data_IF_536203034919
#
_entry.id   IF_536203034919
#
_cell.length_a   1.000
_cell.length_b   1.000
_cell.length_c   1.000
_cell.angle_alpha   90.00
_cell.angle_beta   90.00
_cell.angle_gamma   90.00
#
_symmetry.space_group_name_H-M   'P 1'
#
loop_
_entity.id
_entity.type
_entity.pdbx_description
1 polymer ?
#
# COMPACT_ATOMS: atom_id res chain seq x y z
N UNK A 1 22.16 0.20 9.87
CA UNK A 1 21.15 -0.04 10.26
C UNK A 1 19.62 0.58 9.81
N UNK A 2 19.39 1.85 9.41
CA UNK A 2 18.33 2.26 7.76
C UNK A 2 18.52 1.24 6.96
N UNK A 3 19.14 1.48 6.32
CA UNK A 3 19.86 0.69 4.61
C UNK A 3 19.53 -1.03 5.28
N UNK A 4 19.75 -1.21 6.12
CA UNK A 4 19.73 -2.89 6.26
C UNK A 4 18.12 -3.41 6.28
N UNK A 5 17.02 -2.38 6.68
CA UNK A 5 16.05 -2.47 7.06
C UNK A 5 15.37 -2.06 5.42
N UNK A 6 16.09 -0.49 4.78
CA UNK A 6 15.00 -0.24 3.77
C UNK A 6 15.24 -0.31 2.24
N UNK A 7 16.77 -1.42 2.40
CA UNK A 7 16.81 -1.39 1.09
C UNK A 7 15.62 -2.85 0.70
N UNK A 8 15.80 -3.82 1.86
CA UNK A 8 15.14 -4.99 1.62
C UNK A 8 13.39 -4.65 1.04
N UNK A 9 12.90 -3.55 2.34
CA UNK A 9 11.64 -3.56 1.51
C UNK A 9 11.48 -2.58 0.48
N UNK A 10 12.13 -1.18 -0.16
CA UNK A 10 12.33 -1.01 -1.14
C UNK A 10 12.26 -1.99 -2.41
N UNK A 11 13.36 -2.75 -2.76
CA UNK A 11 13.07 -3.97 -3.29
C UNK A 11 11.81 -4.66 -3.18
N UNK A 12 11.46 -5.30 -2.14
CA UNK A 12 10.11 -5.77 -1.89
C UNK A 12 8.94 -5.67 -2.68
N UNK A 13 9.39 -3.75 -2.59
CA UNK A 13 7.63 -3.24 -3.02
C UNK A 13 7.41 -2.88 -4.41
N UNK A 14 9.00 -2.60 -4.79
CA UNK A 14 9.02 -2.52 -6.56
C UNK A 14 8.94 -3.95 -7.44
N UNK A 15 9.60 -5.09 -6.53
CA UNK A 15 9.23 -6.33 -7.55
C UNK A 15 7.73 -6.27 -7.29
N UNK A 16 6.73 -6.08 -6.08
CA UNK A 16 5.33 -5.75 -6.15
C UNK A 16 4.68 -5.66 -7.21
N UNK A 17 5.48 -4.02 -7.39
CA UNK A 17 5.10 -3.53 -8.81
C UNK A 17 5.28 -3.81 -9.88
N UNK A 18 6.45 -4.13 -10.17
CA UNK A 18 6.75 -4.95 -11.50
C UNK A 18 6.05 -5.68 -11.53
N UNK A 19 5.90 -7.24 -10.93
CA UNK A 19 5.05 -8.22 -10.90
C UNK A 19 3.39 -8.34 -11.89
N UNK A 20 2.88 -6.78 -10.88
CA UNK A 20 1.32 -6.30 -11.48
C UNK A 20 1.72 -5.71 -13.07
N UNK A 21 2.77 -5.34 -13.31
CA UNK A 21 2.59 -4.72 -15.00
C UNK A 21 2.80 -5.37 -15.82
N UNK A 22 4.44 -6.44 -15.48
CA UNK A 22 4.51 -7.93 -16.74
C UNK A 22 3.20 -9.19 -16.48
N UNK A 23 1.91 -9.08 -15.15
CA UNK A 23 1.10 -10.04 -15.47
C UNK A 23 -0.02 -9.13 -16.44
N UNK A 24 -0.13 -7.72 -16.52
CA UNK A 24 -1.57 -6.96 -17.53
C UNK A 24 -0.87 -7.22 -18.78
N UNK A 25 0.58 -7.29 -19.34
CA UNK A 25 0.90 -7.58 -20.49
C UNK A 25 0.76 -9.08 -20.60
N UNK A 26 1.22 -10.33 -19.98
CA UNK A 26 0.79 -11.19 -20.52
C UNK A 26 -1.11 -11.32 -20.87
N UNK A 27 -1.88 -10.90 -19.82
CA UNK A 27 -2.93 -10.73 -19.79
C UNK A 27 -3.81 -9.77 -21.04
N UNK A 28 -2.72 -9.28 -21.63
CA UNK A 28 -2.93 -8.68 -23.02
C UNK A 28 -2.71 -8.79 -24.04
N UNK A 29 -1.19 -10.22 -23.90
CA UNK A 29 -0.86 -10.45 -25.06
C UNK A 29 -1.68 -11.96 -25.36
N UNK A 30 -1.92 -12.06 -24.29
CA UNK A 30 -2.73 -13.93 -24.60
C UNK A 30 -4.38 -13.70 -24.23
N UNK A 31 -4.82 -12.55 -23.93
CA UNK A 31 -6.65 -12.82 -24.12
C UNK A 31 -6.72 -11.32 -24.84
N UNK A 32 -6.47 -10.02 -24.78
CA UNK A 32 -6.65 -9.20 -25.74
C UNK A 32 -7.25 -7.93 -24.88
N UNK A 33 -7.33 -7.01 -25.61
CA UNK A 33 -7.15 -5.93 -25.10
C UNK A 33 -9.07 -5.50 -24.38
N UNK A 34 -10.01 -5.97 -24.52
CA UNK A 34 -11.04 -6.10 -23.82
C UNK A 34 -10.81 -6.85 -22.49
N UNK A 35 -9.77 -8.02 -22.04
CA UNK A 35 -9.41 -8.50 -20.88
C UNK A 35 -9.10 -7.52 -20.00
N UNK A 36 -8.04 -6.55 -20.69
CA UNK A 36 -7.34 -5.66 -19.61
C UNK A 36 -8.36 -4.50 -19.36
N UNK A 37 -9.83 -4.02 -19.88
CA UNK A 37 -10.46 -3.58 -20.08
C UNK A 37 -11.36 -3.86 -18.58
N UNK A 38 -11.45 -5.20 -18.60
CA UNK A 38 -12.01 -5.84 -17.52
C UNK A 38 -11.13 -6.24 -15.68
N UNK A 39 -9.90 -6.26 -16.46
CA UNK A 39 -9.30 -6.87 -15.53
C UNK A 39 -9.06 -4.69 -14.38
N UNK A 40 -9.39 -3.84 -15.22
CA UNK A 40 -9.17 -2.17 -14.94
C UNK A 40 -10.62 -2.51 -13.88
N UNK A 41 -11.49 -2.83 -14.52
CA UNK A 41 -13.05 -2.96 -13.39
C UNK A 41 -12.73 -3.66 -12.07
N UNK A 42 -11.60 -4.40 -12.10
CA UNK A 42 -11.30 -5.11 -10.64
C UNK A 42 -10.58 -4.11 -9.53
N UNK A 43 -9.37 -3.49 -10.05
CA UNK A 43 -9.06 -2.73 -9.28
C UNK A 43 -9.56 -1.82 -7.88
N UNK A 44 -10.61 -1.44 -8.06
CA UNK A 44 -11.22 -0.96 -6.86
C UNK A 44 -11.69 -1.97 -5.88
N UNK A 45 -12.22 -3.37 -6.42
CA UNK A 45 -11.72 -4.12 -5.20
C UNK A 45 -10.52 -4.61 -4.77
N UNK A 46 -10.08 -5.09 -5.38
CA UNK A 46 -8.56 -5.32 -5.24
C UNK A 46 -8.24 -4.50 -4.29
N UNK A 47 -8.15 -3.19 -4.51
CA UNK A 47 -7.42 -1.90 -3.28
C UNK A 47 -8.37 -1.78 -1.87
N UNK A 48 -9.79 -2.28 -2.21
CA UNK A 48 -10.69 -2.55 -0.66
C UNK A 48 -10.03 -3.47 -0.57
N UNK A 49 -9.76 -4.61 -0.39
CA UNK A 49 -9.48 -5.80 -0.11
C UNK A 49 -8.33 -5.80 0.65
N UNK A 50 -7.22 -4.87 -0.17
CA UNK A 50 -5.52 -4.91 -0.14
C UNK A 50 -5.96 -3.58 1.50
N UNK A 51 -6.39 -2.72 1.47
CA UNK A 51 -6.78 -1.98 3.04
C UNK A 51 -7.15 -2.45 3.84
N UNK A 52 -7.53 -3.87 4.18
CA UNK A 52 -7.91 -4.53 5.12
C UNK A 52 -6.56 -5.48 5.87
N UNK A 53 -6.19 -5.76 4.46
CA UNK A 53 -4.57 -6.67 4.95
C UNK A 53 -3.59 -5.12 5.33
N UNK A 54 -3.71 -3.99 5.04
CA UNK A 54 -3.00 -3.16 5.84
C UNK A 54 -3.10 -2.80 6.61
N UNK A 55 -4.47 -2.87 7.10
CA UNK A 55 -4.90 -2.74 8.53
C UNK A 55 -4.88 -3.09 9.49
N UNK A 56 -4.87 -4.69 9.19
CA UNK A 56 -4.39 -5.57 10.29
C UNK A 56 -2.47 -5.55 10.47
N UNK A 57 -2.07 -5.89 8.79
CA UNK A 57 -0.46 -5.62 8.68
C UNK A 57 0.19 -4.83 9.72
N UNK A 58 0.03 -3.38 9.07
CA UNK A 58 0.81 -2.47 9.74
C UNK A 58 0.03 -2.24 11.23
N UNK A 59 -1.39 -2.26 11.60
CA UNK A 59 -0.81 -2.14 12.75
C UNK A 59 -0.41 -3.45 13.73
N UNK A 60 -0.24 -4.78 13.66
CA UNK A 60 0.27 -5.50 14.46
C UNK A 60 1.99 -5.66 13.98
N UNK A 61 2.61 -5.18 12.44
CA UNK A 61 3.78 -4.90 12.72
C UNK A 61 4.52 -3.72 13.76
N UNK A 62 3.62 -2.27 13.99
CA UNK A 62 4.02 -1.43 15.02
C UNK A 62 3.90 -1.54 16.11
N UNK A 63 2.91 -2.78 16.78
CA UNK A 63 2.68 -2.67 17.96
C UNK A 63 3.64 -4.04 18.58
N UNK A 64 3.98 -4.71 17.44
CA UNK A 64 5.33 -6.06 17.98
C UNK A 64 6.53 -4.95 18.13
N UNK A 65 6.70 -3.81 17.22
CA UNK A 65 8.37 -3.28 17.17
C UNK A 65 8.23 -2.46 18.43
N UNK A 66 6.95 -2.00 19.42
CA UNK A 66 7.14 -1.19 20.13
C UNK A 66 6.92 -2.29 21.44
N UNK A 67 6.21 -3.37 21.64
CA UNK A 67 6.77 -4.35 22.60
C UNK A 67 7.85 -5.14 22.39
N UNK A 68 8.17 -5.33 21.49
CA UNK A 68 10.17 -5.63 21.86
C UNK A 68 10.85 -4.86 22.23
N UNK A 69 10.64 -3.79 21.78
CA UNK A 69 11.35 -2.39 22.48
C UNK A 69 11.09 -2.10 24.04
N UNK A 70 10.22 -2.69 24.17
CA UNK A 70 10.04 -2.79 25.95
C UNK A 70 10.14 -3.98 26.21
N UNK A 71 11.16 -4.99 25.55
CA UNK A 71 11.20 -5.97 25.66
C UNK A 71 10.14 -6.78 26.52
N UNK A 72 9.08 -7.31 26.06
CA UNK A 72 7.81 -7.45 26.15
C UNK A 72 7.37 -8.74 25.41
N UNK A 73 8.51 -9.65 25.21
CA UNK A 73 8.12 -10.74 23.87
C UNK A 73 6.72 -11.49 24.44
N UNK A 74 6.55 -11.41 25.20
CA UNK A 74 5.36 -12.64 26.00
C UNK A 74 3.83 -11.87 25.06
N UNK A 75 3.87 -10.48 25.38
CA UNK A 75 2.89 -9.81 24.76
C UNK A 75 3.18 -9.61 22.88
N UNK A 76 3.99 -9.62 22.53
CA UNK A 76 4.32 -9.55 20.90
C UNK A 76 4.29 -10.57 20.73
N UNK A 77 4.71 -11.86 20.94
CA UNK A 77 4.05 -13.40 20.68
C UNK A 77 2.66 -13.29 21.04
N UNK A 78 1.69 -12.84 21.37
CA UNK A 78 0.30 -12.80 21.79
C UNK A 78 -0.30 -12.06 20.22
N UNK A 79 0.29 -11.00 19.42
CA UNK A 79 -0.20 -10.71 18.35
C UNK A 79 -0.23 -11.65 17.23
N UNK A 80 0.65 -12.26 16.96
CA UNK A 80 0.35 -13.62 16.19
C UNK A 80 -0.97 -14.33 16.03
N UNK A 81 -1.54 -14.96 17.16
CA UNK A 81 -2.87 -15.76 16.81
C UNK A 81 -3.90 -14.29 16.66
N UNK A 82 -3.55 -13.04 17.34
CA UNK A 82 -4.56 -11.77 17.31
C UNK A 82 -4.55 -11.43 15.84
N UNK A 83 -3.20 -11.16 14.91
CA UNK A 83 -3.48 -11.01 13.59
C UNK A 83 -3.82 -12.26 12.66
N UNK A 84 -3.81 -13.38 12.65
CA UNK A 84 -4.31 -14.22 12.32
C UNK A 84 -5.93 -13.91 12.10
N UNK A 85 -6.88 -14.43 12.96
CA UNK A 85 -8.03 -14.05 13.93
C UNK A 85 -8.61 -12.73 13.13
N UNK A 86 -7.92 -11.25 13.26
CA UNK A 86 -8.55 -10.39 12.68
C UNK A 86 -8.92 -10.67 10.93
N UNK A 87 -7.47 -11.07 10.54
CA UNK A 87 -7.06 -11.21 8.82
C UNK A 87 -8.55 -11.58 8.42
N UNK A 88 -8.24 -13.65 9.02
CA UNK A 88 -9.37 -14.15 8.76
C UNK A 88 -10.44 -13.65 8.68
N UNK A 89 -11.05 -13.06 9.95
CA UNK A 89 -12.58 -12.02 10.61
C UNK A 89 -12.68 -11.14 8.84
N UNK A 90 -11.72 -10.22 9.06
CA UNK A 90 -12.39 -9.27 8.04
C UNK A 90 -12.09 -9.88 6.59
N UNK A 91 -11.46 -10.69 6.36
CA UNK A 91 -11.37 -11.37 4.76
C UNK A 91 -12.73 -12.80 4.44
N UNK A 92 -13.21 -13.13 5.73
CA UNK A 92 -14.55 -13.86 5.69
C UNK A 92 -15.59 -12.60 5.42
N UNK A 93 -15.96 -11.53 5.65
CA UNK A 93 -16.49 -10.30 6.13
C UNK A 93 -16.49 -9.92 4.82
N UNK A 94 -15.71 -9.16 3.92
CA UNK A 94 -15.50 -8.65 3.17
C UNK A 94 -15.41 -9.35 1.14
N UNK A 95 -14.92 -10.62 1.68
CA UNK A 95 -14.73 -11.26 0.52
C UNK A 95 -16.40 -12.22 0.39
N UNK A 96 -17.37 -12.34 1.01
CA UNK A 96 -18.14 -12.91 1.13
C UNK A 96 -19.28 -11.48 0.44
N UNK A 97 -19.09 -9.97 1.19
CA UNK A 97 -19.80 -9.30 0.60
C UNK A 97 -19.52 -8.97 -0.93
N UNK A 98 -18.23 -8.80 -1.09
CA UNK A 98 -18.12 -8.61 -2.80
C UNK A 98 -17.82 -9.30 -3.25
N UNK A 99 -18.31 -10.87 -3.00
CA UNK A 99 -18.68 -11.86 -3.89
C UNK A 99 -20.44 -12.02 -4.18
N UNK A 100 -20.88 -12.05 -2.89
CA UNK A 100 -22.47 -11.69 -2.90
C UNK A 100 -22.95 -10.48 -4.02
N UNK A 101 -22.20 -9.59 -3.40
CA UNK A 101 -22.14 -8.22 -4.76
C UNK A 101 -21.57 -8.47 -6.20
N UNK A 102 -21.18 -8.75 -6.42
CA UNK A 102 -19.56 -9.09 -7.10
C UNK A 102 -20.68 -8.14 -8.42
N UNK A 103 -21.48 -8.40 -9.41
CA UNK A 103 -22.25 -8.21 -10.19
C UNK A 103 -23.00 -6.92 -10.29
N UNK A 104 -23.70 -6.22 -9.49
CA UNK A 104 -24.02 -4.87 -8.60
C UNK A 104 -22.44 -3.65 -8.99
N UNK A 105 -21.73 -4.34 -8.13
CA UNK A 105 -20.20 -3.86 -7.80
C UNK A 105 -19.94 -3.55 -8.94
N UNK A 106 -19.80 -4.41 -10.21
CA UNK A 106 -18.79 -4.53 -11.32
C UNK A 106 -18.78 -3.49 -12.33
N UNK A 107 -20.75 -3.38 -12.40
CA UNK A 107 -21.74 -2.40 -13.07
C UNK A 107 -21.42 -1.30 -12.76
N UNK A 108 -21.43 -1.19 -11.22
CA UNK A 108 -21.65 0.37 -10.63
C UNK A 108 -20.22 1.13 -10.84
N UNK A 109 -19.40 -0.03 -11.08
CA UNK A 109 -17.68 0.70 -11.80
C UNK A 109 -17.59 0.94 -12.92
N UNK A 110 -18.50 0.91 -13.59
CA UNK A 110 -18.70 1.22 -15.25
C UNK A 110 -18.45 0.09 -16.32
N UNK A 111 -18.84 -1.30 -15.37
CA UNK A 111 -18.73 -2.45 -16.24
C UNK A 111 -19.63 -2.77 -17.28
N UNK A 112 -19.74 -3.11 -18.55
CA UNK A 112 -20.49 -3.46 -19.74
C UNK A 112 -20.56 -5.00 -19.75
N UNK A 113 -21.58 -5.51 -20.89
CA UNK A 113 -21.70 -6.46 -20.75
C UNK A 113 -21.12 -7.56 -21.88
N UNK A 114 -19.54 -6.37 -22.19
CA UNK A 114 -18.22 -7.06 -22.79
C UNK A 114 -17.08 -7.38 -21.88
N UNK A 115 -17.27 -6.36 -20.78
CA UNK A 115 -16.36 -6.17 -19.74
C UNK A 115 -16.10 -6.88 -18.66
N UNK A 116 -17.34 -7.43 -18.27
CA UNK A 116 -17.79 -7.49 -17.01
C UNK A 116 -17.83 -8.90 -16.88
N UNK A 117 -17.98 -9.99 -17.75
CA UNK A 117 -17.51 -11.60 -17.53
C UNK A 117 -16.08 -11.22 -17.39
N UNK A 118 -15.07 -10.74 -17.68
CA UNK A 118 -13.68 -11.35 -17.88
C UNK A 118 -13.39 -10.69 -16.17
N UNK A 119 -13.82 -9.60 -16.41
CA UNK A 119 -13.71 -8.98 -14.62
C UNK A 119 -14.24 -10.02 -13.37
N UNK A 120 -15.76 -10.57 -13.57
CA UNK A 120 -15.82 -12.06 -12.70
C UNK A 120 -15.47 -13.20 -13.05
N UNK A 121 -14.79 -13.37 -14.29
CA UNK A 121 -14.06 -14.68 -14.35
C UNK A 121 -12.76 -14.39 -13.61
N UNK A 122 -12.09 -13.59 -13.41
CA UNK A 122 -11.03 -13.15 -12.61
C UNK A 122 -11.15 -12.95 -11.17
N UNK A 123 -12.31 -12.03 -10.84
CA UNK A 123 -12.44 -12.32 -9.41
C UNK A 123 -13.18 -13.13 -8.40
N UNK A 124 -13.99 -14.10 -9.21
CA UNK A 124 -13.92 -15.03 -8.82
C UNK A 124 -12.89 -16.55 -8.19
N UNK A 125 -11.60 -16.01 -8.51
CA UNK A 125 -10.72 -17.23 -7.95
C UNK A 125 -9.94 -15.73 -7.19
N UNK A 126 -9.82 -14.92 -7.87
CA UNK A 126 -9.29 -14.05 -6.71
C UNK A 126 -9.61 -13.79 -5.44
N UNK A 127 -11.00 -13.65 -5.19
CA UNK A 127 -11.65 -13.33 -3.70
C UNK A 127 -11.71 -14.08 -2.82
N UNK A 128 -11.31 -15.52 -3.28
CA UNK A 128 -11.33 -16.64 -2.46
C UNK A 128 -9.73 -16.72 -2.27
N UNK A 129 -8.93 -16.46 -3.01
CA UNK A 129 -7.24 -16.70 -2.57
C UNK A 129 -7.02 -15.21 -2.05
N UNK A 130 -8.10 -14.61 -1.76
CA UNK A 130 -7.34 -13.09 -1.28
C UNK A 130 -6.75 -13.38 0.40
N UNK A 131 -7.28 -14.29 1.08
CA UNK A 131 -6.58 -14.84 2.38
C UNK A 131 -5.10 -14.92 2.57
N UNK A 132 -5.23 -15.66 1.54
CA UNK A 132 -3.47 -15.67 1.55
C UNK A 132 -2.43 -14.57 1.16
N UNK A 133 -3.29 -14.00 0.37
CA UNK A 133 -2.21 -12.28 -0.17
C UNK A 133 -2.35 -11.37 1.18
N UNK A 134 -3.53 -11.49 2.04
CA UNK A 134 -3.67 -10.41 3.65
C UNK A 134 -2.75 -11.21 4.38
N UNK A 135 -2.77 -12.39 4.74
CA UNK A 135 -1.82 -13.33 5.82
C UNK A 135 -0.33 -12.87 5.64
N UNK A 136 -0.13 -13.22 4.24
CA UNK A 136 1.24 -12.97 3.48
C UNK A 136 1.53 -11.44 4.17
N UNK A 137 1.00 -10.85 3.36
CA UNK A 137 0.89 -9.41 3.87
C UNK A 137 1.20 -8.89 5.63
N UNK A 138 0.33 -9.62 6.10
CA UNK A 138 0.71 -9.30 7.30
C UNK A 138 1.56 -9.81 7.95
N UNK A 139 2.18 -10.83 8.01
CA UNK A 139 3.37 -12.08 8.71
C UNK A 139 4.37 -11.01 8.52
N UNK A 140 4.42 -10.63 6.88
CA UNK A 140 5.79 -10.31 6.09
C UNK A 140 6.36 -8.33 6.61
N UNK A 141 5.34 -7.73 7.52
CA UNK A 141 5.27 -6.55 8.15
C UNK A 141 5.83 -7.38 9.56
N UNK A 142 5.12 -7.84 10.32
CA UNK A 142 5.41 -8.82 11.62
C UNK A 142 7.10 -9.01 11.35
N UNK A 143 7.34 -10.07 10.38
CA UNK A 143 8.82 -10.23 10.13
C UNK A 143 9.77 -9.08 10.36
N UNK A 144 9.65 -8.23 9.37
CA UNK A 144 10.08 -6.94 9.39
C UNK A 144 10.30 -6.36 10.40
N UNK A 145 8.78 -6.15 11.77
CA UNK A 145 9.29 -5.79 12.72
C UNK A 145 9.80 -6.66 13.74
N UNK A 146 10.06 -8.04 13.32
CA UNK A 146 10.82 -8.98 14.28
C UNK A 146 12.59 -8.66 14.29
N UNK A 147 12.66 -7.87 13.50
CA UNK A 147 13.86 -8.37 12.69
C UNK A 147 14.60 -8.40 11.98
N UNK A 148 13.98 -9.76 10.70
CA UNK A 148 14.59 -10.03 10.11
C UNK A 148 13.84 -8.93 8.17
N UNK A 149 14.28 -8.19 7.84
CA UNK A 149 14.16 -7.40 6.90
C UNK A 149 14.25 -8.35 5.43
N UNK A 150 15.80 -9.16 5.61
CA UNK A 150 15.82 -10.08 4.19
C UNK A 150 14.81 -10.44 4.22
N UNK A 151 13.98 -11.92 5.04
CA UNK A 151 13.00 -13.02 5.05
C UNK A 151 11.81 -12.13 4.45
N UNK A 152 11.40 -10.33 4.95
CA UNK A 152 10.45 -10.26 4.72
C UNK A 152 10.03 -9.57 3.11
N UNK A 153 11.71 -9.40 2.53
CA UNK A 153 11.79 -9.12 1.21
C UNK A 153 11.43 -10.65 0.19
N UNK A 154 12.52 -11.79 0.73
CA UNK A 154 12.29 -12.80 -0.12
C UNK A 154 10.98 -13.05 0.05
N UNK A 155 10.37 -13.09 0.60
CA UNK A 155 8.86 -13.73 0.60
C UNK A 155 8.10 -13.08 -0.45
N UNK A 156 8.07 -11.86 -0.31
CA UNK A 156 7.64 -10.89 -1.72
C UNK A 156 8.08 -11.05 -3.17
N UNK A 157 9.58 -11.46 -2.52
CA UNK A 157 10.17 -11.79 -4.46
C UNK A 157 9.74 -13.17 -4.54
N UNK A 158 9.87 -14.53 -3.64
CA UNK A 158 8.97 -15.40 -4.26
C UNK A 158 7.62 -15.31 -4.69
N UNK A 159 6.79 -14.47 -4.35
CA UNK A 159 5.57 -14.36 -4.81
C UNK A 159 5.46 -13.45 -6.09
N UNK A 160 6.35 -12.79 -6.20
CA UNK A 160 6.58 -12.20 -7.45
C UNK A 160 7.12 -12.70 -8.51
N UNK A 161 8.43 -13.38 -8.55
CA UNK A 161 8.84 -14.32 -9.42
C UNK A 161 8.06 -15.57 -9.76
N UNK A 162 7.26 -16.21 -8.85
CA UNK A 162 6.51 -17.43 -9.16
C UNK A 162 5.18 -16.84 -9.84
N UNK A 163 4.54 -15.91 -9.82
CA UNK A 163 3.47 -15.18 -10.27
C UNK A 163 3.86 -15.13 -12.03
N UNK A 164 5.18 -14.23 -11.64
CA UNK A 164 5.90 -14.00 -13.47
C UNK A 164 6.32 -15.56 -14.29
N UNK A 165 6.64 -16.48 -13.33
CA UNK A 165 6.97 -17.32 -14.01
C UNK A 165 5.54 -18.80 -14.17
N UNK A 166 4.26 -18.31 -13.32
CA UNK A 166 3.38 -19.30 -13.48
C UNK A 166 2.24 -18.74 -15.02
N UNK A 167 2.49 -17.41 -14.80
CA UNK A 167 1.35 -16.56 -15.78
C UNK A 167 1.37 -16.96 -17.31
N UNK A 168 2.41 -17.05 -17.84
CA UNK A 168 2.73 -17.88 -18.97
C UNK A 168 2.26 -18.87 -19.49
N UNK A 169 2.49 -19.91 -18.12
CA UNK A 169 2.30 -21.50 -18.18
C UNK A 169 0.26 -21.36 -18.28
N UNK A 170 -0.23 -20.99 -17.24
CA UNK A 170 -1.59 -21.37 -17.50
C UNK A 170 -1.72 -19.94 -18.10
N UNK A 171 -1.72 -18.79 -18.93
CA UNK A 171 -2.59 -18.42 -20.09
C UNK A 171 -2.25 -19.00 -21.21
N UNK A 172 -0.92 -19.38 -21.27
CA UNK A 172 -0.61 -19.61 -22.91
C UNK A 172 -0.37 -21.25 -23.70
N UNK A 173 0.30 -21.53 -22.55
CA UNK A 173 0.20 -23.53 -22.07
C UNK A 173 -1.11 -24.01 -22.04
N UNK A 174 -1.49 -23.89 -20.81
CA UNK A 174 -3.03 -24.50 -20.66
C UNK A 174 -4.30 -23.60 -21.35
N UNK A 175 -4.42 -22.12 -21.97
CA UNK A 175 -4.88 -21.85 -22.77
C UNK A 175 -6.04 -20.99 -22.08
N UNK A 176 -6.13 -20.89 -20.59
CA UNK A 176 -7.21 -20.67 -19.68
C UNK A 176 -7.40 -19.15 -19.93
N UNK A 177 -6.63 -18.52 -20.72
CA UNK A 177 -7.19 -16.68 -20.30
C UNK A 177 -6.58 -15.90 -19.22
N UNK A 178 -7.76 -15.43 -18.95
CA UNK A 178 -8.10 -14.23 -17.76
C UNK A 178 -7.83 -15.09 -16.69
N UNK A 179 -8.70 -16.24 -16.75
CA UNK A 179 -8.26 -17.46 -15.64
C UNK A 179 -7.06 -18.28 -14.86
N UNK A 180 -6.58 -17.98 -16.19
CA UNK A 180 -5.04 -18.75 -16.20
C UNK A 180 -4.23 -17.64 -15.02
N UNK A 181 -4.27 -16.22 -15.03
CA UNK A 181 -3.54 -14.80 -14.69
C UNK A 181 -4.24 -15.14 -13.33
N UNK A 182 -5.43 -15.69 -12.73
CA UNK A 182 -5.91 -15.70 -11.41
C UNK A 182 -5.35 -16.40 -10.45
N UNK A 183 -5.79 -18.15 -11.23
CA UNK A 183 -5.17 -19.39 -10.48
C UNK A 183 -3.47 -18.65 -10.37
N UNK A 184 -2.75 -18.50 -11.29
CA UNK A 184 -1.17 -18.16 -11.52
C UNK A 184 -1.18 -17.26 -9.73
N UNK A 185 -1.81 -16.04 -9.91
CA UNK A 185 -1.78 -14.78 -8.73
C UNK A 185 -2.19 -15.93 -7.45
N UNK A 186 -3.21 -16.27 -7.39
CA UNK A 186 -3.89 -17.40 -6.51
C UNK A 186 -2.42 -18.23 -5.70
N UNK A 187 -1.89 -19.23 -6.51
CA UNK A 187 -1.22 -20.47 -6.34
C UNK A 187 0.58 -19.76 -5.51
N UNK A 188 0.83 -18.66 -6.35
CA UNK A 188 1.69 -17.70 -5.66
C UNK A 188 1.87 -16.75 -4.18
N UNK A 189 0.65 -16.85 -4.42
CA UNK A 189 -0.11 -15.83 -2.94
C UNK A 189 0.15 -16.89 -1.93
N UNK A 190 -0.47 -18.20 -2.46
CA UNK A 190 -0.49 -19.03 -1.30
C UNK A 190 1.14 -20.11 -0.98
N UNK A 191 2.16 -20.15 -1.79
CA UNK A 191 3.67 -20.61 -1.53
C UNK A 191 3.79 -19.40 -0.73
N UNK A 192 3.69 -18.21 -0.94
CA UNK A 192 4.70 -16.77 -0.14
C UNK A 192 4.14 -16.88 0.78
N UNK A 193 2.79 -16.98 1.24
CA UNK A 193 1.91 -17.37 2.61
C UNK A 193 2.27 -18.35 3.53
N UNK A 194 2.41 -19.55 2.83
CA UNK A 194 2.99 -20.84 3.20
C UNK A 194 4.64 -21.16 3.63
N UNK A 195 5.11 -20.27 2.92
CA UNK A 195 6.72 -20.10 3.15
C UNK A 195 6.84 -18.75 4.73
N UNK A 196 5.94 -18.24 4.69
CA UNK A 196 6.16 -16.63 5.66
C UNK A 196 5.42 -17.58 6.95
N UNK A 197 4.48 -18.23 7.06
CA UNK A 197 4.21 -19.07 8.13
C UNK A 197 4.70 -19.99 8.76
N UNK A 198 5.51 -20.95 8.06
CA UNK A 198 6.32 -21.86 8.28
C UNK A 198 8.08 -21.53 8.87
N UNK A 199 8.06 -20.10 9.16
CA UNK A 199 8.66 -19.30 9.55
C UNK A 199 8.45 -19.16 11.20
N UNK A 200 7.06 -18.67 11.40
CA UNK A 200 6.86 -18.82 13.11
C UNK A 200 6.34 -19.91 13.17
N UNK A 201 6.37 -21.22 12.66
CA UNK A 201 6.44 -22.14 13.42
C UNK A 201 7.38 -22.78 13.58
N UNK A 202 8.80 -22.35 13.60
CA UNK A 202 10.25 -23.15 14.35
C UNK A 202 10.10 -22.60 15.38
N UNK A 203 10.66 -23.02 16.36
CA UNK A 203 10.61 -22.77 17.88
C UNK A 203 12.30 -21.97 18.19
N UNK A 204 12.93 -21.76 17.27
CA UNK A 204 14.37 -20.88 17.72
C UNK A 204 14.03 -19.28 17.15
N UNK A 205 12.82 -18.71 16.56
CA UNK A 205 12.53 -17.66 16.37
C UNK A 205 12.14 -17.00 17.80
N UNK A 206 12.23 -15.42 17.26
CA UNK A 206 11.85 -14.36 18.55
C UNK A 206 10.61 -14.19 18.72
N UNK A 207 9.85 -14.54 17.56
CA UNK A 207 8.07 -14.86 17.63
C UNK A 207 7.61 -16.19 17.06
N UNK A 208 7.54 -16.72 17.51
CA UNK A 208 6.57 -18.35 17.48
C UNK A 208 5.27 -18.32 18.02
N UNK A 209 4.51 -19.62 17.29
CA UNK A 209 3.19 -19.65 17.44
C UNK A 209 3.19 -20.78 18.32
N UNK A 210 4.81 -21.25 18.78
CA UNK A 210 5.14 -22.59 20.02
C UNK A 210 5.40 -21.79 21.27
N UNK A 211 4.82 -22.14 22.02
CA UNK A 211 4.96 -21.71 23.33
C UNK A 211 6.39 -22.12 24.06
N UNK A 212 7.74 -21.79 24.37
CA UNK A 212 8.59 -22.19 24.84
C UNK A 212 8.98 -22.76 26.32
N UNK A 213 7.02 -22.76 27.04
CA UNK A 213 7.59 -24.06 27.86
C UNK A 213 6.38 -25.16 28.24
N UNK A 214 6.14 -25.68 26.81
CA UNK A 214 4.99 -27.02 27.04
C UNK A 214 5.80 -27.85 25.94
N UNK A 215 5.90 -29.21 27.18
CA UNK A 215 6.67 -30.64 26.60
C UNK A 215 5.26 -31.36 25.42
N UNK A 216 4.28 -30.16 25.56
CA UNK A 216 2.90 -31.40 24.98
C UNK A 216 3.44 -29.99 23.39
N UNK A 217 3.34 -30.99 22.44
CA UNK A 217 3.53 -30.27 20.72
C UNK A 217 1.98 -29.88 20.66
N UNK A 218 0.91 -29.17 21.23
CA UNK A 218 -0.12 -29.10 20.48
C UNK A 218 0.20 -27.46 20.07
N UNK A 219 -0.30 -27.54 18.89
CA UNK A 219 -0.97 -26.66 18.12
C UNK A 219 -2.21 -26.24 18.57
N UNK A 220 -2.19 -25.36 19.60
CA UNK A 220 -3.43 -25.24 19.96
C UNK A 220 -3.47 -23.16 19.91
N UNK A 221 -3.60 -22.65 19.81
CA UNK A 221 -3.88 -20.74 19.78
C UNK A 221 -4.43 -20.86 21.52
N UNK A 222 -3.23 -20.78 22.40
CA UNK A 222 -4.29 -20.87 23.94
C UNK A 222 -5.53 -20.17 24.07
N UNK A 223 -6.20 -20.07 24.29
CA UNK A 223 -8.00 -19.34 24.83
C UNK A 223 -7.38 -18.00 25.38
N UNK A 224 -6.35 -18.26 25.97
CA UNK A 224 -5.45 -16.90 26.70
C UNK A 224 -4.61 -16.07 26.39
N UNK A 225 -4.60 -16.71 24.78
CA UNK A 225 -3.78 -15.21 24.00
C UNK A 225 -4.41 -14.64 23.37
N UNK A 226 -6.06 -15.16 23.00
CA UNK A 226 -6.78 -13.69 22.46
C UNK A 226 -7.23 -12.57 23.45
N UNK A 227 -7.23 -11.31 23.04
CA UNK A 227 -6.96 -10.25 23.75
C UNK A 227 -7.67 -9.37 23.12
N UNK A 228 -8.71 -8.76 23.14
CA UNK A 228 -9.82 -7.76 22.16
C UNK A 228 -8.86 -6.49 22.82
N UNK A 229 -8.11 -6.30 23.52
CA UNK A 229 -7.78 -4.79 23.83
C UNK A 229 -6.42 -4.57 22.84
N UNK A 230 -5.53 -6.10 23.01
CA UNK A 230 -5.09 -5.73 21.83
C UNK A 230 -5.47 -5.91 20.64
N UNK A 231 -6.45 -6.68 20.24
CA UNK A 231 -6.72 -6.66 18.60
C UNK A 231 -7.22 -5.16 18.47
N UNK A 232 -8.11 -4.41 19.14
CA UNK A 232 -8.27 -2.99 19.18
C UNK A 232 -6.93 -2.38 19.16
N UNK A 233 -6.26 -2.63 20.03
CA UNK A 233 -4.84 -1.88 19.55
C UNK A 233 -4.36 -1.93 18.62
N UNK A 234 -3.86 -3.13 17.71
CA UNK A 234 -4.16 -3.38 16.26
C UNK A 234 -4.57 -2.70 15.48
N UNK A 235 -5.76 -2.51 15.75
CA UNK A 235 -6.83 -1.57 14.47
C UNK A 235 -6.65 -0.22 14.55
N UNK A 236 -6.31 0.00 15.82
CA UNK A 236 -6.51 1.39 16.06
C UNK A 236 -4.85 1.67 15.59
N UNK A 237 -3.85 1.43 15.48
CA UNK A 237 -3.07 1.58 14.52
C UNK A 237 -2.59 1.06 13.18
N UNK A 238 -3.31 0.33 12.39
CA UNK A 238 -3.57 0.07 11.29
C UNK A 238 -4.07 1.38 10.72
N UNK A 239 -5.54 2.00 11.29
CA UNK A 239 -6.87 2.69 10.63
C UNK A 239 -6.07 3.95 9.47
N UNK A 240 -5.11 4.45 10.23
CA UNK A 240 -4.64 5.32 9.70
C UNK A 240 -4.10 4.70 7.95
N UNK A 241 -3.72 3.70 7.81
CA UNK A 241 -3.59 2.89 6.59
C UNK A 241 -4.46 2.61 5.69
N UNK A 242 -5.87 1.81 6.67
CA UNK A 242 -6.69 1.82 5.87
C UNK A 242 -7.11 2.97 5.06
N UNK A 243 -7.33 3.82 6.46
CA UNK A 243 -8.17 5.32 5.66
C UNK A 243 -7.61 5.90 4.34
N UNK A 244 -5.88 5.66 4.56
CA UNK A 244 -5.40 6.43 3.26
C UNK A 244 -5.68 5.85 2.29
N UNK A 245 -5.55 4.39 1.90
CA UNK A 245 -5.83 3.65 0.66
C UNK A 245 -7.13 4.30 0.79
N UNK A 246 -8.23 3.72 1.42
CA UNK A 246 -9.93 4.48 1.12
C UNK A 246 -9.93 5.55 0.29
N UNK A 247 -9.15 7.25 0.96
CA UNK A 247 -9.61 8.33 0.97
C UNK A 247 -8.86 8.41 -0.05
N UNK A 248 -7.69 7.47 -0.79
CA UNK A 248 -6.96 8.17 -2.22
C UNK A 248 -7.81 7.58 -3.35
N UNK A 249 -8.75 6.42 -3.04
CA UNK A 249 -9.05 5.48 -4.30
C UNK A 249 -10.94 6.54 -4.17
N UNK A 250 -11.27 7.12 -3.28
CA UNK A 250 -12.13 8.24 -3.30
C UNK A 250 -11.72 9.21 -4.14
N UNK A 251 -10.52 9.73 -3.55
CA UNK A 251 -9.91 10.86 -4.83
C UNK A 251 -9.58 10.31 -6.01
N UNK A 252 -9.01 9.41 -6.44
CA UNK A 252 -9.11 9.22 -7.48
C UNK A 252 -10.49 9.10 -8.46
N UNK A 253 -11.90 8.70 -8.03
CA UNK A 253 -13.08 8.53 -8.40
C UNK A 253 -13.17 10.04 -8.90
N UNK A 254 -13.01 11.44 -7.80
CA UNK A 254 -13.10 12.28 -7.95
C UNK A 254 -12.59 13.39 -8.86
N UNK A 255 -11.26 13.00 -8.97
CA UNK A 255 -10.40 13.28 -9.77
C UNK A 255 -10.93 13.24 -11.35
N UNK A 256 -11.13 11.94 -11.77
CA UNK A 256 -11.07 11.28 -13.11
C UNK A 256 -12.89 12.08 -13.51
N UNK A 257 -13.89 12.09 -12.32
CA UNK A 257 -15.05 12.86 -12.85
C UNK A 257 -15.02 14.39 -13.07
N UNK A 258 -13.83 15.12 -12.23
CA UNK A 258 -13.40 16.46 -12.16
C UNK A 258 -12.85 16.73 -13.74
N UNK A 259 -11.85 15.49 -13.98
CA UNK A 259 -11.22 16.29 -15.46
C UNK A 259 -11.67 15.70 -16.69
N UNK A 260 -12.98 14.59 -16.40
CA UNK A 260 -14.10 14.71 -17.55
C UNK A 260 -14.61 15.65 -17.79
N UNK A 261 -15.11 16.48 -16.79
CA UNK A 261 -15.86 17.71 -17.29
C UNK A 261 -15.10 19.11 -17.94
N UNK A 262 -13.89 18.85 -17.59
CA UNK A 262 -13.52 19.75 -17.65
C UNK A 262 -12.29 19.83 -18.66
N UNK A 263 -12.08 18.69 -19.31
CA UNK A 263 -10.48 18.13 -20.49
C UNK A 263 -10.59 16.81 -20.82
N UNK A 264 -12.14 16.39 -20.88
CA UNK A 264 -12.13 15.23 -21.42
C UNK A 264 -11.68 14.15 -21.67
N UNK A 265 -11.67 13.22 -22.21
CA UNK A 265 -10.82 11.66 -22.11
C UNK A 265 -9.13 11.71 -22.18
N UNK A 266 -8.85 12.86 -22.80
CA UNK A 266 -6.98 13.35 -22.86
C UNK A 266 -7.00 13.75 -21.48
N UNK A 267 -7.73 14.48 -20.83
CA UNK A 267 -6.93 14.74 -19.08
C UNK A 267 -7.07 13.43 -18.87
N UNK A 268 -7.96 12.48 -18.63
CA UNK A 268 -8.02 11.18 -18.36
C UNK A 268 -6.57 10.64 -18.08
N UNK A 269 -6.49 10.53 -19.14
CA UNK A 269 -4.92 9.91 -19.73
C UNK A 269 -4.20 10.52 -19.67
N UNK A 270 -4.01 11.37 -19.32
CA UNK A 270 -3.01 12.14 -18.74
C UNK A 270 -2.48 12.06 -17.32
N UNK A 271 -3.67 12.33 -16.59
CA UNK A 271 -3.29 11.71 -15.14
C UNK A 271 -3.09 10.46 -14.91
N UNK A 272 -3.64 9.54 -15.81
CA UNK A 272 -2.96 8.15 -15.36
C UNK A 272 -1.52 7.79 -15.89
N UNK A 273 -0.83 8.79 -17.10
CA UNK A 273 0.68 9.13 -16.70
C UNK A 273 1.21 9.69 -15.34
N UNK A 274 0.31 10.77 -15.27
CA UNK A 274 0.97 12.04 -14.22
C UNK A 274 1.05 10.60 -13.01
N UNK A 275 0.05 10.31 -12.32
CA UNK A 275 -0.05 9.63 -11.51
C UNK A 275 0.83 8.04 -11.45
N UNK A 276 1.00 7.36 -12.30
CA UNK A 276 2.31 6.67 -12.76
C UNK A 276 3.91 6.80 -12.67
N UNK A 277 3.94 7.93 -13.05
CA UNK A 277 5.38 8.59 -12.54
C UNK A 277 5.40 8.59 -11.48
N UNK A 278 4.49 9.62 -10.68
CA UNK A 278 4.17 9.75 -8.90
C UNK A 278 4.42 8.78 -8.19
N UNK A 279 4.05 7.48 -8.84
CA UNK A 279 3.57 6.44 -7.92
C UNK A 279 5.07 5.57 -7.59
N UNK A 280 6.06 5.62 -8.65
CA UNK A 280 7.02 5.23 -8.68
C UNK A 280 7.74 5.83 -7.56
N UNK A 281 8.06 7.04 -7.98
CA UNK A 281 9.07 7.98 -7.14
C UNK A 281 8.18 7.77 -5.31
N UNK A 282 6.85 7.87 -5.23
CA UNK A 282 6.28 7.21 -3.37
C UNK A 282 6.24 5.76 -3.33
N UNK A 283 6.58 5.48 -4.14
CA UNK A 283 6.55 3.89 -3.84
C UNK A 283 8.47 3.10 -2.88
N UNK A 284 9.08 4.44 -3.48
CA UNK A 284 9.86 4.52 -2.88
C UNK A 284 10.25 4.97 -1.78
N UNK A 285 9.34 6.08 -1.16
CA UNK A 285 8.99 6.51 0.08
C UNK A 285 9.01 5.83 0.84
N UNK A 286 7.59 4.87 0.66
CA UNK A 286 7.12 3.79 0.93
C UNK A 286 7.62 2.61 1.37
N UNK A 287 8.73 2.06 0.92
CA UNK A 287 9.60 1.10 0.89
C UNK A 287 10.28 1.29 1.88
N UNK A 288 10.89 2.94 1.67
CA UNK A 288 11.72 3.25 2.94
C UNK A 288 10.86 3.39 4.39
N UNK A 289 9.53 3.98 4.59
CA UNK A 289 9.02 4.39 6.00
C UNK A 289 8.80 2.57 6.65
N UNK A 290 8.16 1.52 5.39
CA UNK A 290 8.75 0.22 6.51
C UNK A 290 9.63 -0.03 6.81
N UNK A 291 10.47 0.42 6.34
CA UNK A 291 11.97 -0.05 6.66
C UNK A 291 12.11 0.95 7.80
N UNK A 292 11.71 2.02 8.03
CA UNK A 292 11.47 3.02 9.21
C UNK A 292 10.81 2.65 10.73
N UNK A 293 9.69 1.98 9.85
CA UNK A 293 8.92 1.48 11.21
C UNK A 293 9.54 0.36 12.20
N UNK A 294 10.16 -0.27 12.15
CA UNK A 294 10.67 -1.27 13.04
C UNK A 294 11.76 -0.55 14.00
N UNK A 295 12.73 0.34 13.66
CA UNK A 295 13.91 1.50 13.80
C UNK A 295 13.20 2.00 15.09
N UNK A 296 11.88 2.44 14.71
CA UNK A 296 11.53 3.74 15.18
C UNK A 296 10.40 3.28 16.15
N UNK A 297 10.19 2.13 16.24
CA UNK A 297 8.81 1.50 17.02
C UNK A 297 9.73 0.72 18.18
N UNK A 298 10.66 0.07 17.80
CA UNK A 298 11.60 -0.80 19.11
C UNK A 298 12.34 0.15 20.00
N UNK A 299 12.89 1.32 18.76
CA UNK A 299 13.81 2.34 20.18
C UNK A 299 13.28 3.10 21.14
N UNK A 300 12.01 3.66 19.98
CA UNK A 300 10.90 4.21 20.71
C UNK A 300 10.18 3.74 22.03
N UNK A 301 9.50 2.05 21.55
CA UNK A 301 9.25 1.33 22.75
C UNK A 301 10.70 1.32 24.48
N UNK A 302 11.85 0.71 23.40
CA UNK A 302 13.16 1.07 24.57
C UNK A 302 13.27 2.32 25.23
N UNK A 303 12.92 3.44 25.36
CA UNK A 303 13.21 4.86 26.03
C UNK A 303 14.61 5.53 24.90
N UNK A 304 14.84 4.92 23.75
CA UNK A 304 16.11 5.45 23.58
C UNK A 304 15.57 6.85 22.36
N UNK A 305 14.83 7.89 23.07
CA UNK A 305 14.32 8.96 22.24
C UNK A 305 15.50 9.45 20.91
N UNK A 306 16.72 9.59 21.71
CA UNK A 306 17.79 10.33 20.80
C UNK A 306 18.15 9.28 19.33
N UNK A 307 17.68 7.85 19.23
CA UNK A 307 18.30 6.93 18.08
C UNK A 307 17.07 7.52 17.16
N UNK A 308 15.74 7.60 17.67
CA UNK A 308 14.50 7.79 17.10
C UNK A 308 14.57 9.03 16.37
N UNK A 309 14.55 9.79 17.23
CA UNK A 309 14.91 11.50 16.60
C UNK A 309 16.45 11.69 15.18
N UNK A 310 17.07 10.24 15.81
CA UNK A 310 18.42 10.52 14.49
C UNK A 310 17.67 9.61 13.27
N UNK A 311 16.91 8.80 13.47
CA UNK A 311 16.79 7.90 12.20
C UNK A 311 15.42 8.82 11.50
N UNK A 312 14.39 9.32 12.38
CA UNK A 312 13.26 10.36 11.24
C UNK A 312 14.35 11.25 10.64
N UNK A 313 14.77 11.66 11.28
CA UNK A 313 15.93 13.14 10.90
C UNK A 313 16.72 12.59 9.15
N UNK A 314 16.86 11.22 9.55
CA UNK A 314 17.84 10.96 8.21
C UNK A 314 16.49 9.90 7.25
N UNK A 315 15.75 9.69 7.73
CA UNK A 315 14.40 9.47 6.94
C UNK A 315 13.72 10.60 6.47
N UNK A 316 13.07 11.52 6.99
CA UNK A 316 12.80 13.09 6.00
C UNK A 316 14.09 13.42 4.85
N UNK A 317 15.27 13.45 5.54
CA UNK A 317 16.20 13.92 4.51
C UNK A 317 16.49 13.34 3.38
N UNK A 318 16.52 11.81 3.15
CA UNK A 318 16.56 10.96 2.13
C UNK A 318 15.30 11.04 1.40
N UNK A 319 14.05 11.04 2.14
CA UNK A 319 12.74 11.21 1.35
C UNK A 319 12.52 12.37 0.66
N UNK A 320 12.64 13.87 1.32
CA UNK A 320 12.72 15.37 1.02
C UNK A 320 13.90 15.12 -0.42
N UNK A 321 14.74 14.50 -0.47
CA UNK A 321 15.65 14.72 -1.23
C UNK A 321 14.88 13.72 -2.55
N UNK A 322 14.60 12.35 -2.55
CA UNK A 322 14.19 11.48 -3.52
C UNK A 322 12.56 12.61 -3.93
N UNK A 323 11.69 13.17 -2.94
CA UNK A 323 11.00 13.82 -4.06
C UNK A 323 11.25 15.13 -4.62
N UNK A 324 12.07 15.95 -4.15
CA UNK A 324 12.39 16.77 -4.57
C UNK A 324 13.12 16.65 -5.76
N UNK A 325 14.40 15.42 -6.18
CA UNK A 325 14.30 14.99 -7.17
C UNK A 325 13.43 14.49 -8.50
N UNK A 326 12.54 14.00 -8.06
CA UNK A 326 10.99 13.98 -8.62
C UNK A 326 10.69 14.99 -8.81
N UNK A 327 10.48 16.28 -8.36
CA UNK A 327 9.75 17.45 -8.55
C UNK A 327 10.80 18.60 -9.50
N UNK A 328 12.45 18.00 -9.21
CA UNK A 328 13.00 19.02 -10.23
C UNK A 328 12.76 18.20 -11.83
N UNK A 329 12.47 16.74 -11.68
CA UNK A 329 12.47 15.74 -12.76
C UNK A 329 11.46 16.53 -13.24
N UNK A 330 10.20 16.56 -12.71
CA UNK A 330 8.65 16.85 -13.37
C UNK A 330 8.44 18.72 -14.24
N UNK A 331 9.33 19.18 -13.46
CA UNK A 331 9.56 20.54 -14.46
C UNK A 331 10.18 21.21 -15.36
N UNK A 332 11.43 20.43 -15.09
CA UNK A 332 12.30 20.75 -15.63
C UNK A 332 12.35 19.63 -17.25
N UNK A 333 11.87 18.23 -17.39
CA UNK A 333 11.89 17.37 -18.01
C UNK A 333 9.99 17.06 -18.48
N UNK A 334 9.23 17.85 -17.99
CA UNK A 334 7.72 17.20 -17.94
C UNK A 334 7.17 16.12 -19.90
N UNK A 335 7.95 16.96 -20.66
CA UNK A 335 7.98 16.45 -22.17
C UNK A 335 8.34 15.25 -22.24
N UNK A 336 9.67 15.26 -21.71
CA UNK A 336 10.58 13.64 -21.99
C UNK A 336 10.04 12.59 -21.17
N UNK A 337 8.96 13.18 -19.92
CA UNK A 337 8.60 12.30 -18.97
C UNK A 337 7.41 11.63 -19.93
N UNK A 338 6.43 12.56 -20.49
CA UNK A 338 4.84 12.13 -20.82
C UNK A 338 5.71 10.87 -22.14
N UNK A 339 6.54 11.91 -23.01
CA UNK A 339 7.13 10.46 -24.10
C UNK A 339 7.42 9.15 -24.08
N UNK A 340 7.88 8.87 -23.04
CA UNK A 340 8.31 7.51 -22.23
C UNK A 340 6.60 7.17 -22.59
N UNK A 341 5.25 7.02 -22.29
CA UNK A 341 4.20 6.75 -22.26
C UNK A 341 3.44 6.44 -23.45
N UNK A 342 3.25 7.76 -24.08
CA UNK A 342 2.54 8.01 -25.42
C UNK A 342 3.32 9.01 -26.12
N UNK A 343 3.20 8.60 -27.77
CA UNK A 343 3.50 9.62 -29.08
C UNK A 343 2.59 10.19 -29.49
N UNK A 344 1.71 10.89 -28.83
CA UNK A 344 0.40 11.26 -28.98
C UNK A 344 0.49 12.89 -28.73
N UNK A 345 0.89 13.74 -29.79
CA UNK A 345 1.28 15.54 -29.32
C UNK A 345 0.62 15.75 -28.30
N UNK A 346 -1.21 15.40 -28.74
CA UNK A 346 -2.02 16.52 -28.08
C UNK A 346 -1.81 15.82 -26.63
N UNK A 347 -1.65 14.06 -26.04
CA UNK A 347 -1.93 14.24 -24.57
C UNK A 347 -0.42 14.26 -24.63
N UNK A 348 1.12 13.96 -25.00
CA UNK A 348 1.98 14.65 -24.72
C UNK A 348 1.95 16.52 -23.54
N UNK A 349 1.05 17.06 -24.51
CA UNK A 349 0.93 18.64 -24.31
C UNK A 349 0.08 18.53 -22.56
N UNK A 350 -0.46 17.86 -22.90
CA UNK A 350 -1.54 17.96 -21.42
C UNK A 350 -0.90 17.24 -20.79
N UNK A 351 -0.43 16.37 -20.99
CA UNK A 351 0.29 15.36 -19.88
C UNK A 351 1.44 16.43 -18.98
N UNK A 352 2.45 17.24 -19.71
CA UNK A 352 3.41 17.82 -19.42
C UNK A 352 3.07 19.06 -18.98
N UNK A 353 2.17 19.64 -19.24
CA UNK A 353 1.22 21.05 -18.55
C UNK A 353 0.83 20.44 -16.87
N UNK A 354 -0.15 19.28 -17.15
CA UNK A 354 -0.32 18.89 -15.96
C UNK A 354 0.71 18.67 -14.88
N UNK A 355 1.21 17.71 -15.67
CA UNK A 355 2.79 17.13 -14.53
C UNK A 355 3.65 18.20 -13.53
N UNK A 356 3.84 19.38 -14.88
CA UNK A 356 4.54 20.56 -14.22
C UNK A 356 3.61 21.17 -12.97
N UNK A 357 2.54 21.28 -12.86
CA UNK A 357 1.52 21.86 -11.91
C UNK A 357 1.70 20.97 -11.14
N UNK A 358 1.54 19.40 -10.72
CA UNK A 358 0.80 18.79 -10.19
C UNK A 358 1.78 18.18 -9.32
N UNK A 359 3.12 18.21 -10.17
CA UNK A 359 4.57 18.00 -9.36
C UNK A 359 5.24 18.88 -8.38
N UNK A 360 4.46 20.37 -8.70
CA UNK A 360 5.27 21.59 -8.15
C UNK A 360 5.69 21.50 -6.66
N UNK A 361 5.08 20.77 -5.85
CA UNK A 361 5.36 20.74 -4.14
C UNK A 361 5.87 19.75 -4.27
N UNK A 362 6.13 18.29 -5.00
CA UNK A 362 6.13 16.86 -4.36
C UNK A 362 7.57 17.52 -3.47
N UNK A 363 8.51 18.00 -3.39
CA UNK A 363 9.57 18.15 -2.67
C UNK A 363 8.80 17.71 -1.15
N UNK A 364 7.88 18.00 -0.61
CA UNK A 364 7.12 18.13 0.83
C UNK A 364 6.54 16.97 0.68
N UNK A 365 5.93 16.38 -0.62
CA UNK A 365 5.44 14.73 -0.32
C UNK A 365 5.99 13.72 0.41
N UNK A 366 7.78 14.11 0.61
CA UNK A 366 8.44 12.76 1.14
C UNK A 366 7.93 12.88 2.58
N UNK A 367 8.41 14.63 3.15
CA UNK A 367 8.27 14.50 4.44
C UNK A 367 6.94 14.45 5.46
N UNK A 368 6.05 14.62 4.79
CA UNK A 368 4.54 14.23 4.95
C UNK A 368 4.36 12.92 5.36
N UNK A 369 4.57 11.76 3.95
CA UNK A 369 4.78 10.41 4.31
C UNK A 369 4.81 9.94 5.12
N UNK A 370 6.94 10.35 5.36
CA UNK A 370 7.68 9.55 6.59
C UNK A 370 7.21 10.20 8.02
N UNK A 371 6.37 11.63 8.35
CA UNK A 371 6.24 11.92 9.26
C UNK A 371 4.71 11.10 9.82
N UNK A 372 4.19 10.82 8.72
CA UNK A 372 2.49 10.20 9.04
C UNK A 372 3.24 8.98 9.44
N UNK A 373 3.91 8.41 8.91
CA UNK A 373 4.13 6.84 8.93
C UNK A 373 5.22 7.09 10.49
N UNK A 374 6.07 8.01 11.08
CA UNK A 374 6.76 7.69 12.23
C UNK A 374 5.48 7.43 13.40
N UNK A 375 4.49 8.49 13.42
CA UNK A 375 3.35 8.37 14.39
C UNK A 375 2.20 7.38 14.41
N UNK A 376 2.42 6.90 12.93
CA UNK A 376 2.21 5.45 13.06
C UNK A 376 3.12 4.32 13.96
N UNK A 377 4.20 4.56 13.71
CA UNK A 377 5.53 3.63 14.29
C UNK A 377 5.74 3.55 15.98
N UNK A 378 5.05 4.80 16.35
CA UNK A 378 5.01 4.96 17.76
C UNK A 378 3.92 4.77 18.40
N UNK A 379 2.89 4.46 17.63
CA UNK A 379 1.63 3.78 18.21
C UNK A 379 0.36 5.31 18.75
N UNK A 380 1.11 6.05 18.03
CA UNK A 380 -0.39 7.48 17.84
C UNK A 380 -0.93 7.63 17.22
N UNK A 381 -1.52 6.58 16.96
CA UNK A 381 -3.09 6.51 16.06
C UNK A 381 -3.47 7.40 15.39
N UNK A 382 -4.11 8.45 16.36
CA UNK A 382 -5.09 9.34 16.13
C UNK A 382 -4.39 10.71 15.42
N UNK A 383 -3.40 10.79 15.88
CA UNK A 383 -2.24 11.76 14.84
C UNK A 383 -2.14 11.28 13.47
N UNK A 384 -1.48 10.11 13.58
CA UNK A 384 -1.09 9.59 11.89
C UNK A 384 -2.69 9.60 11.30
N UNK A 385 -3.73 9.05 11.66
CA UNK A 385 -5.04 9.43 11.29
C UNK A 385 -5.47 10.55 10.42
N UNK A 386 -5.13 11.63 11.41
CA UNK A 386 -5.45 13.10 11.18
C UNK A 386 -4.51 13.67 9.85
N UNK A 387 -3.10 13.38 10.14
CA UNK A 387 -2.05 13.83 9.40
C UNK A 387 -2.43 12.96 7.57
N UNK A 388 -3.11 11.76 7.76
CA UNK A 388 -3.68 11.10 6.39
C UNK A 388 -4.63 11.38 5.36
N UNK A 389 -5.45 11.79 6.25
CA UNK A 389 -7.08 12.24 6.22
C UNK A 389 -6.94 13.59 5.61
N UNK A 390 -6.26 14.52 6.62
CA UNK A 390 -6.09 15.91 6.17
C UNK A 390 -5.44 16.24 4.98
N UNK A 391 -4.82 15.17 4.54
CA UNK A 391 -4.25 15.88 3.14
C UNK A 391 -5.79 15.59 1.90
N UNK A 392 -5.81 13.80 2.35
CA UNK A 392 -6.72 13.44 1.37
C UNK A 392 -8.04 13.98 1.04
N UNK A 393 -8.72 14.03 2.24
CA UNK A 393 -9.67 14.45 2.76
C UNK A 393 -10.33 15.70 2.85
N UNK A 394 -9.64 16.43 3.91
CA UNK A 394 -10.13 17.85 4.33
C UNK A 394 -9.22 18.57 3.55
N UNK A 395 -8.39 18.65 2.92
CA UNK A 395 -7.85 19.71 1.73
C UNK A 395 -7.92 18.96 0.34
N UNK A 396 -7.45 18.14 -0.15
CA UNK A 396 -7.50 17.44 -1.67
C UNK A 396 -9.14 17.46 -1.92
N UNK A 397 -9.80 17.27 -1.36
CA UNK A 397 -11.35 16.68 -1.78
C UNK A 397 -12.01 18.41 -2.07
N UNK A 398 -11.87 19.33 -1.18
CA UNK A 398 -12.92 20.70 -1.47
C UNK A 398 -11.60 21.13 -2.41
N UNK A 399 -10.55 21.48 -2.49
CA UNK A 399 -9.72 21.74 -3.59
C UNK A 399 -10.28 21.39 -5.02
N UNK A 400 -10.46 19.89 -4.93
CA UNK A 400 -10.85 19.22 -6.18
C UNK A 400 -12.34 19.61 -6.92
N UNK A 401 -13.02 20.58 -5.63
CA UNK A 401 -15.00 20.66 -5.72
C UNK A 401 -14.30 22.24 -6.22
N UNK A 402 -13.19 23.32 -5.74
CA UNK A 402 -13.40 24.44 -5.60
C UNK A 402 -13.12 25.22 -6.58
N UNK A 403 -11.63 24.53 -7.16
CA UNK A 403 -10.98 25.04 -8.05
C UNK A 403 -11.06 24.85 -9.87
N UNK A 404 -11.67 23.86 -9.49
CA UNK A 404 -12.10 23.65 -11.18
C UNK A 404 -13.32 24.29 -11.68
N UNK A 405 -13.94 24.80 -11.11
CA UNK A 405 -15.36 25.79 -11.77
C UNK A 405 -14.59 27.41 -11.81
N UNK A 406 -13.65 27.39 -10.88
CA UNK A 406 -12.66 28.90 -11.43
C UNK A 406 -11.64 28.70 -11.93
N UNK A 407 -10.58 27.53 -11.95
CA UNK A 407 -9.54 27.49 -13.03
C UNK A 407 -9.58 26.54 -14.43
N UNK A 408 -11.13 25.84 -14.80
CA UNK A 408 -11.06 25.03 -15.30
C UNK A 408 -9.90 23.87 -15.07
N UNK A 409 -9.29 22.80 -16.22
CA UNK A 409 -8.04 21.97 -16.19
C UNK A 409 -7.42 21.93 -15.27
N UNK A 410 -6.71 23.60 -15.43
CA UNK A 410 -5.60 24.03 -14.52
C UNK A 410 -5.84 23.97 -13.12
N UNK A 411 -7.04 23.64 -12.26
CA UNK A 411 -7.55 23.84 -11.00
C UNK A 411 -8.05 22.62 -10.36
N UNK A 412 -8.23 21.78 -11.55
CA UNK A 412 -7.96 20.44 -11.02
C UNK A 412 -6.39 19.68 -10.86
N UNK A 413 -5.58 20.42 -11.64
CA UNK A 413 -4.16 20.25 -11.23
C UNK A 413 -3.49 20.87 -10.08
N UNK A 414 -3.98 22.17 -9.63
CA UNK A 414 -3.52 23.02 -8.12
C UNK A 414 -3.90 22.39 -7.50
N UNK A 415 -5.34 21.97 -7.32
CA UNK A 415 -5.58 20.89 -5.95
C UNK A 415 -4.37 20.24 -5.27
N UNK A 416 -3.75 19.14 -5.93
CA UNK A 416 -2.89 18.58 -5.38
C UNK A 416 -1.82 19.30 -5.18
N UNK A 417 -0.97 20.44 -5.42
CA UNK A 417 0.11 21.65 -5.09
C UNK A 417 -0.69 22.26 -3.66
N UNK A 418 -1.63 22.81 -3.61
CA UNK A 418 -2.19 23.41 -2.58
C UNK A 418 -2.37 22.57 -1.28
N UNK A 419 -3.15 21.03 -1.73
CA UNK A 419 -3.15 20.32 -0.45
C UNK A 419 -1.83 19.82 0.59
N UNK A 420 -0.87 19.53 -0.94
CA UNK A 420 0.48 18.96 -0.17
C UNK A 420 1.03 20.16 0.97
N UNK A 421 1.13 21.43 0.21
CA UNK A 421 1.81 22.92 1.26
C UNK A 421 1.19 23.03 2.43
N UNK A 422 -0.07 22.87 2.48
CA UNK A 422 -1.11 23.17 3.82
C UNK A 422 -0.79 21.66 4.55
N UNK A 423 -0.97 20.89 3.74
CA UNK A 423 -0.62 19.42 4.36
C UNK A 423 0.60 19.29 5.20
N UNK A 424 1.50 19.73 4.57
CA UNK A 424 2.80 19.40 5.49
C UNK A 424 3.31 20.82 6.47
N UNK A 425 2.68 21.62 6.01
CA UNK A 425 2.96 22.85 6.84
C UNK A 425 2.43 21.99 8.46
N UNK A 426 1.06 21.92 8.48
CA UNK A 426 0.40 21.45 9.55
C UNK A 426 1.33 19.89 9.98
N UNK A 427 2.06 19.29 9.24
CA UNK A 427 2.56 18.14 9.63
C UNK A 427 3.95 18.46 10.59
N UNK A 428 4.24 19.85 10.03
CA UNK A 428 5.55 20.26 10.22
C UNK A 428 5.27 20.80 11.92
N UNK A 429 3.78 21.38 11.81
CA UNK A 429 3.55 21.89 13.65
C UNK A 429 3.73 20.79 14.75
N UNK A 430 2.87 19.87 14.18
CA UNK A 430 2.92 18.55 14.77
C UNK A 430 4.28 18.19 15.41
N UNK A 431 4.76 18.03 14.10
CA UNK A 431 5.90 17.05 14.93
C UNK A 431 6.93 17.71 15.18
N UNK A 432 6.89 19.42 15.28
CA UNK A 432 8.13 20.13 16.04
C UNK A 432 7.17 19.88 17.51
N UNK A 433 6.04 20.24 17.51
CA UNK A 433 5.41 20.20 19.26
C UNK A 433 5.69 18.78 19.54
N UNK A 434 5.62 17.44 18.89
CA UNK A 434 5.51 16.42 19.76
C UNK A 434 7.65 16.24 20.01
N UNK A 435 8.54 16.94 19.29
CA UNK A 435 9.60 16.65 19.42
C UNK A 435 9.83 17.25 20.32
N UNK A 436 9.40 18.17 20.59
CA UNK A 436 10.06 18.81 22.00
C UNK A 436 9.43 18.33 22.98
N UNK A 437 8.83 17.33 23.06
CA UNK A 437 8.42 16.50 24.48
C UNK A 437 9.19 15.75 23.97
N UNK A 438 9.69 14.70 23.78
CA UNK A 438 10.58 13.41 23.67
C UNK A 438 12.34 14.32 24.08
#
# INVERSE_FOLDING_TARGET
>A
MLWYYSIPSLIGTLANALYNIIDRIYIGQGVGAIAISGLALTFPIMNLLGAFGMLVGHGAAARVSLLLGNNNTREANAILPNTFILSLFFYLIVSSLCYIFLDPILYAFGGSDQTTPYAKEYLSIIIPGHIFTSLSYAYTNITRASGHPMRAMNTLLLGAILNVLLDPIFIFTFNLGIKGAAYATVISMFISCAWIMHYFFRKDNTLSFRTQNTNNSSFLIPHSSLNIKLMLSILSIGLSSFLLHTATSLVNVLMNHTLQNHGGDLAIGAFGIITSFTSLIVMSIVGMAQGMQPIVGYNYGAGLYNRVKTTLKYCISIATAITTLGCIASLIFPNYIARLFTSDTHLINITASGLSIYASTFFVVGFHIITTNYFQSIGRAGISIFLSLSRQILLLIPFILLFPPIWQLKGAWLAQPVSNLISAAIAIVILSLHLKKL
#
